data_IF_768621251686
#
_entry.id   IF_768621251686
#
_cell.length_a   1.000
_cell.length_b   1.000
_cell.length_c   1.000
_cell.angle_alpha   90.00
_cell.angle_beta   90.00
_cell.angle_gamma   90.00
#
_symmetry.space_group_name_H-M   'P 1'
#
loop_
_entity.id
_entity.type
_entity.pdbx_description
1 polymer ?
#
# COMPACT_ATOMS: atom_id res chain seq x y z
N UNK A 1 25.34 13.46 -8.14
CA UNK A 1 24.44 12.44 -8.66
C UNK A 1 22.85 12.97 -8.99
N UNK A 2 22.14 12.20 -10.12
CA UNK A 2 20.97 13.09 -10.54
C UNK A 2 20.13 12.57 -9.65
N UNK A 3 18.82 13.53 -9.65
CA UNK A 3 17.66 13.18 -8.68
C UNK A 3 17.54 11.52 -8.71
N UNK A 4 17.15 11.17 -9.86
CA UNK A 4 16.75 9.78 -10.76
C UNK A 4 17.66 8.78 -9.53
N UNK A 5 18.57 9.01 -9.96
CA UNK A 5 19.75 7.93 -9.41
C UNK A 5 19.66 8.04 -7.76
N UNK A 6 19.43 9.51 -6.79
CA UNK A 6 19.28 9.65 -5.58
C UNK A 6 17.54 8.73 -5.10
N UNK A 7 16.57 8.51 -6.05
CA UNK A 7 15.89 7.91 -5.79
C UNK A 7 15.37 6.41 -5.84
N UNK A 8 16.48 5.99 -6.96
CA UNK A 8 16.42 4.65 -7.26
C UNK A 8 17.59 3.89 -6.26
N UNK A 9 18.40 5.03 -5.43
CA UNK A 9 19.17 4.30 -4.41
C UNK A 9 18.24 4.30 -3.15
N UNK A 10 17.63 4.89 -2.89
CA UNK A 10 16.75 5.21 -1.71
C UNK A 10 15.52 4.01 -1.55
N UNK A 11 14.81 3.63 -3.15
CA UNK A 11 14.03 3.06 -3.83
C UNK A 11 14.21 1.22 -3.04
N UNK A 12 15.46 0.93 -3.84
CA UNK A 12 16.14 -0.06 -3.55
C UNK A 12 16.39 -0.11 -2.00
N UNK A 13 17.49 0.58 -1.05
CA UNK A 13 17.16 0.34 0.02
C UNK A 13 16.07 0.04 1.08
N UNK A 14 14.93 1.18 1.01
CA UNK A 14 13.53 1.10 1.72
C UNK A 14 13.22 -0.40 0.66
N UNK A 15 12.89 -0.99 0.06
CA UNK A 15 12.42 -2.23 -0.65
C UNK A 15 12.57 -2.60 -0.03
N UNK A 16 14.56 -3.23 -0.10
CA UNK A 16 14.85 -4.52 0.48
C UNK A 16 14.60 -4.83 2.01
N UNK A 17 14.46 -3.45 2.43
CA UNK A 17 14.30 -3.25 4.18
C UNK A 17 12.55 -4.57 4.21
N UNK A 18 11.94 -3.98 3.85
CA UNK A 18 10.54 -4.50 3.58
C UNK A 18 10.63 -6.09 3.88
N UNK A 19 11.91 -7.25 3.22
CA UNK A 19 12.21 -8.55 3.20
C UNK A 19 12.78 -8.57 4.59
N UNK A 20 13.98 -7.87 5.07
CA UNK A 20 14.74 -7.70 6.02
C UNK A 20 13.96 -7.47 7.50
N UNK A 21 13.48 -6.45 7.75
CA UNK A 21 12.89 -6.01 8.97
C UNK A 21 11.71 -6.29 9.40
N UNK A 22 11.78 -6.76 10.31
CA UNK A 22 9.96 -7.54 10.93
C UNK A 22 10.62 -7.01 12.55
N UNK A 23 8.71 -6.35 12.60
CA UNK A 23 8.21 -6.05 14.39
C UNK A 23 8.54 -4.95 14.57
N UNK A 24 9.87 -4.06 15.44
CA UNK A 24 9.93 -3.02 15.82
C UNK A 24 10.88 -2.34 14.74
N UNK A 25 11.49 -2.79 14.05
CA UNK A 25 12.52 -2.31 13.21
C UNK A 25 11.91 -2.17 11.66
N UNK A 26 10.79 -3.03 11.47
CA UNK A 26 9.68 -2.49 10.30
C UNK A 26 9.06 -0.94 10.81
N UNK A 27 8.95 -0.74 12.27
CA UNK A 27 8.47 0.63 12.56
C UNK A 27 9.00 1.46 11.82
N UNK A 28 10.37 1.20 12.34
CA UNK A 28 11.75 2.49 12.06
C UNK A 28 11.67 2.63 10.74
N UNK A 29 11.81 1.66 9.95
CA UNK A 29 11.78 1.59 8.93
C UNK A 29 10.81 2.71 7.98
N UNK A 30 9.32 2.06 8.44
CA UNK A 30 8.31 3.10 7.77
C UNK A 30 8.33 4.27 8.06
N UNK A 31 8.96 4.89 9.68
CA UNK A 31 8.91 6.66 10.03
C UNK A 31 9.92 7.00 9.05
N UNK A 32 11.18 6.13 8.59
CA UNK A 32 12.19 7.05 7.63
C UNK A 32 11.66 6.97 6.62
N UNK A 33 10.56 6.35 5.78
CA UNK A 33 10.00 6.35 4.83
C UNK A 33 9.61 7.56 4.86
N UNK A 34 8.90 7.79 5.56
CA UNK A 34 7.50 8.88 5.48
C UNK A 34 8.53 10.43 6.14
N UNK A 35 9.73 10.09 6.78
CA UNK A 35 10.24 10.84 6.79
C UNK A 35 11.27 11.87 5.55
N UNK A 36 11.91 10.22 4.88
CA UNK A 36 12.25 11.03 3.58
C UNK A 36 11.56 11.32 2.65
N UNK A 37 9.73 11.21 2.44
CA UNK A 37 9.22 10.93 0.91
C UNK A 37 8.24 11.93 1.86
N UNK A 38 7.57 11.72 2.87
CA UNK A 38 5.74 12.37 3.53
C UNK A 38 5.98 14.19 2.82
N UNK A 39 7.17 14.85 2.56
CA UNK A 39 6.58 16.06 1.85
C UNK A 39 5.79 16.43 1.16
N UNK A 40 5.76 15.45 0.27
CA UNK A 40 5.01 15.35 -1.08
C UNK A 40 3.36 15.19 -0.56
N UNK A 41 3.29 14.08 0.45
CA UNK A 41 2.15 13.81 1.43
C UNK A 41 0.98 15.30 1.54
N UNK A 42 2.14 16.21 2.17
CA UNK A 42 1.86 17.28 3.01
C UNK A 42 1.59 18.59 1.97
N UNK A 43 2.12 18.52 1.04
CA UNK A 43 2.00 19.44 -0.35
C UNK A 43 0.17 19.16 -0.87
N UNK A 44 0.26 17.90 -0.65
CA UNK A 44 -1.35 17.42 -1.62
C UNK A 44 -1.86 17.57 -0.77
N UNK A 45 -2.47 17.62 0.89
CA UNK A 45 -3.43 17.87 1.54
C UNK A 45 -4.48 19.06 1.26
N UNK A 46 -5.27 19.11 0.56
CA UNK A 46 -5.81 20.43 0.11
C UNK A 46 -7.48 20.30 1.03
N UNK A 47 -7.98 21.35 1.05
CA UNK A 47 -9.47 20.87 1.93
C UNK A 47 -10.26 20.00 2.02
N UNK A 48 -10.65 19.78 2.87
CA UNK A 48 -11.32 18.64 2.66
C UNK A 48 -12.46 18.38 1.37
N UNK A 49 -12.32 17.44 1.14
CA UNK A 49 -13.02 17.54 -0.32
C UNK A 49 -14.07 15.92 -0.11
N UNK A 50 -15.29 16.08 -1.34
CA UNK A 50 -15.87 15.07 -1.62
C UNK A 50 -15.28 14.15 -2.10
N UNK A 51 -14.06 14.14 -2.94
CA UNK A 51 -13.05 12.89 -3.50
C UNK A 51 -12.79 11.81 -2.30
N UNK A 52 -12.55 12.79 -0.92
CA UNK A 52 -11.51 11.89 0.29
C UNK A 52 -13.01 10.64 0.51
N UNK A 53 -14.33 11.42 0.39
CA UNK A 53 -15.47 10.10 1.08
C UNK A 53 -15.43 9.41 0.12
N UNK A 54 -15.38 9.82 -1.17
CA UNK A 54 -15.79 8.79 -2.09
C UNK A 54 -14.24 7.51 -2.52
N UNK A 55 -12.94 8.05 -1.94
CA UNK A 55 -11.94 6.94 -1.92
C UNK A 55 -12.00 5.94 -1.12
N UNK A 56 -12.47 6.97 0.27
CA UNK A 56 -13.02 5.69 1.70
C UNK A 56 -14.38 4.74 1.30
N UNK A 57 -15.04 5.46 0.46
CA UNK A 57 -16.23 4.22 0.20
C UNK A 57 -15.91 3.40 -0.83
N UNK A 58 -14.35 3.51 -1.82
CA UNK A 58 -14.14 2.53 -3.14
C UNK A 58 -13.33 1.87 -2.79
N UNK A 59 -12.72 2.29 -1.57
CA UNK A 59 -11.37 1.20 -0.67
C UNK A 59 -12.08 0.14 -0.22
N UNK A 60 -13.43 0.36 0.86
CA UNK A 60 -14.35 -0.25 1.67
C UNK A 60 -15.39 -1.10 0.82
N UNK A 61 -15.96 -1.19 -0.73
CA UNK A 61 -16.27 -1.60 -1.49
C UNK A 61 -15.12 -2.41 -2.45
N UNK A 62 -14.03 -2.35 -2.85
CA UNK A 62 -12.94 -2.76 -3.23
C UNK A 62 -12.59 -4.09 -2.06
N UNK A 63 -12.63 -3.97 -0.72
CA UNK A 63 -11.84 -4.73 0.11
C UNK A 63 -13.12 -5.91 -0.03
N UNK A 64 -14.46 -5.34 0.26
CA UNK A 64 -15.22 -6.73 0.11
C UNK A 64 -15.06 -7.12 -1.36
N UNK A 65 -15.70 -6.82 -2.45
CA UNK A 65 -14.94 -7.39 -3.44
C UNK A 65 -13.92 -8.33 -4.06
N UNK A 66 -12.72 -7.73 -3.51
CA UNK A 66 -11.58 -8.64 -3.28
C UNK A 66 -11.33 -9.71 -2.41
N UNK A 67 -12.24 -9.33 -1.05
CA UNK A 67 -12.14 -10.57 -0.39
C UNK A 67 -12.86 -11.63 -0.73
N UNK A 68 -13.90 -11.09 -1.11
CA UNK A 68 -15.26 -12.11 -1.63
C UNK A 68 -14.60 -13.11 -2.87
N UNK A 69 -13.86 -12.26 -4.20
CA UNK A 69 -12.98 -13.25 -5.20
C UNK A 69 -12.40 -14.07 -4.71
N UNK A 70 -11.14 -13.47 -3.71
CA UNK A 70 -10.12 -14.72 -3.29
C UNK A 70 -10.93 -15.81 -2.36
N UNK A 71 -12.46 -15.84 -1.35
CA UNK A 71 -12.85 -16.97 -1.20
C UNK A 71 -13.66 -17.64 -2.44
N UNK A 72 -13.89 -17.40 -3.37
CA UNK A 72 -14.25 -18.30 -4.63
C UNK A 72 -13.39 -19.18 -5.26
N UNK A 73 -11.68 -18.69 -4.99
CA UNK A 73 -11.11 -19.24 -5.43
C UNK A 73 -10.97 -20.41 -4.69
N UNK A 74 -10.96 -21.89 -5.40
CA UNK A 74 -10.68 -23.20 -5.15
C UNK A 74 -8.72 -23.59 -4.44
N UNK A 75 -8.47 -22.69 -4.34
CA UNK A 75 -6.90 -22.76 -3.68
C UNK A 75 -6.70 -21.80 -2.62
N UNK A 76 -7.87 -20.94 -2.31
CA UNK A 76 -7.63 -20.56 -0.92
C UNK A 76 -7.62 -20.87 0.41
N UNK A 77 -6.61 -21.46 0.43
CA UNK A 77 -6.13 -21.93 1.98
C UNK A 77 -6.80 -20.67 3.06
N UNK A 78 -7.27 -20.67 3.61
CA UNK A 78 -7.94 -19.53 4.39
C UNK A 78 -6.81 -18.49 4.34
N UNK A 79 -7.69 -17.07 3.90
CA UNK A 79 -6.75 -15.81 4.75
C UNK A 79 -6.87 -16.14 6.02
N UNK A 80 -5.88 -16.45 7.14
CA UNK A 80 -6.37 -16.75 8.22
C UNK A 80 -5.63 -15.20 8.53
N UNK A 81 -6.44 -14.32 9.85
CA UNK A 81 -5.89 -13.80 10.51
C UNK A 81 -5.54 -13.98 11.56
N UNK A 82 -4.51 -14.77 11.37
CA UNK A 82 -3.36 -15.40 11.92
C UNK A 82 -2.25 -14.14 12.94
N UNK A 83 -2.69 -13.78 14.35
CA UNK A 83 -2.11 -12.62 14.56
C UNK A 83 -2.81 -11.63 14.70
N UNK A 84 -3.86 -11.11 15.02
CA UNK A 84 -4.62 -9.97 15.22
C UNK A 84 -3.69 -9.75 16.88
N UNK A 85 -3.57 -8.30 16.92
CA UNK A 85 -2.96 -7.49 18.07
C UNK A 85 -4.60 -6.33 17.99
N UNK A 86 -4.92 -6.09 18.98
CA UNK A 86 -6.11 -5.35 19.50
C UNK A 86 -5.68 -3.83 20.12
N UNK A 87 -4.18 -3.91 19.92
CA UNK A 87 -3.31 -2.95 20.43
C UNK A 87 -3.54 -1.51 19.43
N UNK A 88 -3.59 -0.64 20.04
CA UNK A 88 -3.38 1.02 19.66
C UNK A 88 -2.50 1.11 18.27
N UNK A 89 -1.29 0.20 19.08
CA UNK A 89 -0.25 0.50 18.01
C UNK A 89 -0.19 -0.64 16.42
N UNK A 90 -1.23 -1.56 16.91
CA UNK A 90 -1.40 -1.91 15.38
C UNK A 90 -2.20 -1.50 14.59
N UNK A 91 -3.43 -0.92 14.87
CA UNK A 91 -4.16 0.25 14.33
C UNK A 91 -3.50 1.25 13.88
N UNK A 92 -2.59 1.98 14.87
CA UNK A 92 -1.90 3.21 13.71
C UNK A 92 -0.65 2.52 12.75
N UNK A 93 -0.26 1.29 12.69
CA UNK A 93 0.50 0.74 12.10
C UNK A 93 -0.11 0.35 10.74
N UNK A 94 -1.09 -0.42 10.54
CA UNK A 94 -2.17 -1.31 9.58
C UNK A 94 -2.26 0.13 9.00
N UNK A 95 -3.28 1.56 9.47
CA UNK A 95 -4.11 1.75 9.23
C UNK A 95 -3.13 3.73 8.94
N UNK A 96 -2.30 3.93 9.17
CA UNK A 96 -1.43 5.32 9.26
C UNK A 96 -0.50 4.43 8.61
N UNK A 97 0.45 4.32 9.77
CA UNK A 97 1.93 4.27 8.54
C UNK A 97 2.51 3.13 7.78
N UNK A 98 1.86 2.29 7.54
CA UNK A 98 1.89 1.17 6.68
C UNK A 98 1.50 2.02 5.10
N UNK A 99 0.17 2.06 4.99
CA UNK A 99 -0.82 2.97 3.98
C UNK A 99 0.23 3.69 3.52
N UNK A 100 0.54 4.79 4.42
CA UNK A 100 1.58 5.99 3.71
C UNK A 100 2.53 5.65 3.65
N UNK A 101 3.69 4.79 3.76
CA UNK A 101 5.10 4.17 3.80
C UNK A 101 4.91 3.30 2.52
N UNK A 102 4.07 2.59 2.33
CA UNK A 102 3.70 2.04 1.19
C UNK A 102 3.65 2.41 0.12
N UNK A 103 2.60 3.34 -0.35
CA UNK A 103 2.34 4.45 -1.14
C UNK A 103 3.53 5.42 -1.57
N UNK A 104 3.89 5.86 -0.49
CA UNK A 104 5.26 6.83 -0.83
C UNK A 104 6.34 5.89 -2.05
N UNK A 105 6.92 4.91 -1.32
CA UNK A 105 7.44 3.58 -1.68
C UNK A 105 7.20 3.69 -3.28
N UNK A 106 6.46 2.85 -3.12
CA UNK A 106 5.42 2.22 -4.45
C UNK A 106 4.90 2.93 -5.33
N UNK A 107 4.44 4.21 -5.13
CA UNK A 107 4.28 5.38 -6.51
C UNK A 107 4.55 6.57 -6.87
N UNK A 108 5.03 7.37 -5.39
CA UNK A 108 5.70 8.20 -5.39
C UNK A 108 6.99 7.98 -5.73
N UNK A 109 7.92 7.46 -4.63
CA UNK A 109 9.47 6.97 -4.92
C UNK A 109 9.34 6.44 -6.75
N UNK A 110 8.93 5.30 -6.80
CA UNK A 110 8.88 4.37 -7.68
C UNK A 110 8.70 5.49 -9.24
N UNK A 111 7.47 6.24 -9.04
CA UNK A 111 7.43 7.64 -10.45
C UNK A 111 8.81 7.99 -10.82
N UNK A 112 9.51 8.67 -9.36
CA UNK A 112 10.59 9.27 -10.07
C UNK A 112 11.41 8.80 -10.38
N UNK A 113 11.75 7.38 -10.31
CA UNK A 113 12.65 6.22 -10.82
C UNK A 113 12.31 6.12 -11.99
N UNK A 114 11.46 6.13 -12.48
CA UNK A 114 10.50 5.69 -13.69
C UNK A 114 9.99 6.70 -14.86
N UNK A 115 10.82 8.00 -14.64
CA UNK A 115 10.31 9.10 -15.60
C UNK A 115 10.18 8.55 -16.35
N UNK A 116 9.28 8.93 -17.21
CA UNK A 116 9.29 8.49 -18.78
C UNK A 116 8.55 7.31 -19.70
N UNK A 117 8.35 5.95 -18.76
CA UNK A 117 8.34 5.39 -18.88
C UNK A 117 6.47 5.28 -18.96
N UNK A 118 5.63 4.41 -20.11
CA UNK A 118 4.17 4.24 -20.22
C UNK A 118 3.43 4.45 -19.18
N UNK A 119 2.69 4.52 -19.09
CA UNK A 119 1.49 4.60 -17.42
C UNK A 119 1.40 2.78 -17.16
N UNK A 120 0.94 2.42 -18.42
CA UNK A 120 1.14 0.73 -18.28
C UNK A 120 2.25 -0.19 -17.59
N UNK A 121 3.26 0.76 -18.00
CA UNK A 121 4.54 -0.61 -17.52
C UNK A 121 4.74 0.22 -15.87
N UNK A 122 4.29 1.39 -15.85
CA UNK A 122 4.62 1.62 -14.40
C UNK A 122 3.06 0.98 -13.48
N UNK A 123 2.40 1.00 -13.58
CA UNK A 123 1.08 0.26 -13.40
C UNK A 123 1.36 -1.25 -13.09
N UNK A 124 1.87 -1.98 -13.95
CA UNK A 124 2.48 -3.26 -14.04
C UNK A 124 3.87 -3.80 -13.30
N UNK A 125 4.74 -3.02 -13.02
CA UNK A 125 6.24 -3.12 -12.14
C UNK A 125 5.47 -2.34 -10.98
N UNK A 126 4.82 -1.70 -10.37
CA UNK A 126 4.28 -1.39 -9.06
C UNK A 126 3.70 -2.57 -8.10
N UNK A 127 2.77 -3.14 -8.85
CA UNK A 127 2.19 -3.61 -8.62
C UNK A 127 2.78 -5.03 -8.67
N UNK A 128 3.70 -5.20 -9.47
CA UNK A 128 4.63 -6.35 -8.92
C UNK A 128 5.17 -6.70 -7.90
N UNK A 129 6.15 -5.15 -8.31
CA UNK A 129 7.49 -5.02 -6.41
C UNK A 129 6.22 -5.02 -5.19
N UNK A 130 4.92 -4.31 -5.32
CA UNK A 130 4.27 -4.40 -4.31
C UNK A 130 3.89 -5.49 -3.54
N UNK A 131 3.41 -6.49 -4.86
CA UNK A 131 2.99 -7.85 -4.37
C UNK A 131 4.13 -8.41 -3.81
N UNK A 132 5.38 -8.43 -4.21
CA UNK A 132 6.19 -9.54 -4.05
C UNK A 132 6.95 -8.82 -2.29
N UNK A 133 6.56 -7.77 -1.80
CA UNK A 133 6.27 -7.99 -0.57
C UNK A 133 5.64 -9.08 0.60
N UNK A 134 4.32 -9.22 -0.47
CA UNK A 134 3.43 -9.55 0.32
C UNK A 134 3.56 -11.44 0.06
N UNK A 135 4.65 -11.85 -0.20
CA UNK A 135 4.47 -13.44 -0.71
C UNK A 135 4.42 -14.28 0.34
N UNK A 136 4.65 -14.00 1.50
CA UNK A 136 4.34 -14.98 2.40
C UNK A 136 3.27 -14.87 3.46
N UNK A 137 2.16 -14.03 2.68
CA UNK A 137 0.76 -14.37 3.16
C UNK A 137 0.03 -15.15 2.14
N UNK A 138 0.70 -16.45 1.76
CA UNK A 138 0.22 -17.06 0.48
C UNK A 138 -0.80 -16.61 -0.64
N UNK A 139 -1.50 -17.96 -1.35
CA UNK A 139 -1.88 -17.66 -2.84
C UNK A 139 -2.76 -16.74 -2.24
N UNK A 140 -3.87 -16.47 -1.38
CA UNK A 140 -5.07 -16.09 -1.63
C UNK A 140 -4.26 -14.59 -1.46
N UNK A 141 -3.46 -14.24 -0.74
CA UNK A 141 -3.23 -12.91 0.12
C UNK A 141 -2.39 -12.21 -0.97
N UNK A 142 -1.32 -13.70 -1.83
CA UNK A 142 -0.68 -12.76 -3.25
C UNK A 142 -2.12 -11.95 -4.40
N UNK A 143 -2.75 -12.82 -4.27
CA UNK A 143 -4.05 -12.49 -5.51
C UNK A 143 -4.70 -11.28 -4.81
N UNK A 144 -4.89 -11.21 -3.71
CA UNK A 144 -5.37 -10.15 -2.82
C UNK A 144 -4.29 -8.84 -3.10
N UNK A 145 -3.44 -9.06 -3.00
CA UNK A 145 -2.31 -7.67 -3.51
C UNK A 145 -2.14 -7.63 -4.18
N UNK A 146 -2.11 -8.49 -5.60
CA UNK A 146 -2.22 -7.96 -7.09
C UNK A 146 -3.13 -7.08 -7.20
N UNK A 147 -4.55 -7.37 -6.85
CA UNK A 147 -5.76 -6.53 -6.88
C UNK A 147 -6.08 -5.05 -6.30
N UNK A 148 -4.99 -5.27 -4.59
CA UNK A 148 -5.09 -3.80 -4.77
C UNK A 148 -3.62 -3.20 -5.31
N UNK A 149 -2.75 -3.35 -5.53
CA UNK A 149 -1.68 -2.82 -6.39
C UNK A 149 -2.31 -2.65 -7.71
N UNK A 150 -3.02 -3.11 -8.12
CA UNK A 150 -3.30 -2.36 -9.88
C UNK A 150 -4.30 -1.55 -9.63
N UNK A 151 -5.22 -1.37 -8.14
CA UNK A 151 -6.15 -0.33 -8.13
C UNK A 151 -5.77 1.10 -7.68
N UNK A 152 -4.43 0.59 -6.30
CA UNK A 152 -3.67 2.10 -6.10
C UNK A 152 -2.84 2.28 -6.84
N UNK A 153 -2.00 1.92 -7.97
CA UNK A 153 -1.14 2.26 -9.04
C UNK A 153 -2.00 2.86 -10.47
N UNK A 154 -3.40 2.29 -10.38
CA UNK A 154 -3.76 2.85 -11.40
C UNK A 154 -4.23 4.00 -10.80
N UNK A 155 -5.15 4.40 -9.66
CA UNK A 155 -5.86 5.52 -8.71
C UNK A 155 -4.62 6.94 -9.11
N UNK A 156 -3.25 6.19 -8.70
CA UNK A 156 -2.13 7.14 -8.28
C UNK A 156 -1.46 7.95 -9.92
N UNK A 157 -1.79 7.32 -10.69
CA UNK A 157 -1.56 7.63 -11.85
C UNK A 157 -2.69 8.34 -12.60
N UNK A 158 -4.13 8.29 -12.30
CA UNK A 158 -5.26 8.88 -12.62
C UNK A 158 -5.27 10.15 -11.79
N UNK A 159 -4.94 10.46 -10.65
CA UNK A 159 -5.32 11.62 -9.76
C UNK A 159 -3.73 12.22 -10.13
N UNK A 160 -2.65 12.13 -9.75
CA UNK A 160 -1.35 12.27 -9.62
C UNK A 160 -1.21 12.97 -8.67
N UNK A 161 -1.58 12.30 -7.62
CA UNK A 161 -1.66 12.78 -5.95
C UNK A 161 -1.86 11.35 -4.70
N UNK A 162 -0.79 11.15 -4.16
CA UNK A 162 -0.58 10.55 -3.68
C UNK A 162 -1.50 10.37 -2.30
N UNK A 163 -2.14 11.11 -1.69
CA UNK A 163 -3.16 11.40 -0.51
C UNK A 163 -4.50 10.24 -1.58
N UNK A 164 -4.63 9.98 -2.21
CA UNK A 164 -5.80 9.39 -3.20
C UNK A 164 -5.80 7.48 -2.74
N UNK A 165 -4.43 7.02 -3.34
CA UNK A 165 -4.12 6.01 -2.91
C UNK A 165 -3.91 5.66 -1.90
N UNK A 166 -3.64 6.72 -0.50
CA UNK A 166 -3.44 6.52 0.76
C UNK A 166 -4.83 5.66 1.60
N UNK A 167 -5.56 7.16 1.16
CA UNK A 167 -7.01 6.95 1.93
C UNK A 167 -7.09 4.94 1.24
N UNK A 168 -7.27 5.28 0.18
CA UNK A 168 -8.41 3.72 -0.25
C UNK A 168 -7.41 2.73 0.30
N UNK A 169 -6.28 2.76 0.10
CA UNK A 169 -5.06 1.28 1.02
C UNK A 169 -5.41 1.70 2.86
N UNK A 170 -5.88 2.83 2.82
CA UNK A 170 -6.20 2.68 4.67
C UNK A 170 -7.75 2.20 4.68
N UNK A 171 -8.44 2.30 3.89
CA UNK A 171 -9.48 1.62 3.99
C UNK A 171 -10.05 0.53 3.70
N UNK A 172 -8.91 -0.02 2.67
CA UNK A 172 -8.40 -1.40 2.59
C UNK A 172 -7.95 -1.90 3.57
N UNK A 173 -7.05 -1.99 4.40
CA UNK A 173 -6.63 -2.19 5.34
C UNK A 173 -7.60 -1.97 6.93
N UNK A 174 -8.96 -0.71 6.90
CA UNK A 174 -9.55 -1.00 7.87
C UNK A 174 -10.50 -2.24 7.99
N UNK A 175 -10.66 -2.78 6.25
CA UNK A 175 -11.45 -4.04 6.53
C UNK A 175 -11.33 -5.06 6.62
N UNK A 176 -9.45 -5.32 6.65
CA UNK A 176 -8.53 -6.26 7.23
C UNK A 176 -8.59 -6.36 8.71
N UNK A 177 -8.72 -5.03 9.25
CA UNK A 177 -9.02 -5.80 11.13
C UNK A 177 -10.14 -5.28 11.52
N UNK A 178 -11.20 -4.62 10.72
CA UNK A 178 -12.51 -5.17 11.15
C UNK A 178 -13.27 -7.39 10.79
N UNK A 179 -12.05 -7.34 9.79
CA UNK A 179 -12.15 -9.12 9.96
C UNK A 179 -11.27 -9.38 11.07
N UNK A 180 -10.66 -8.95 11.45
CA UNK A 180 -9.74 -9.67 12.80
C UNK A 180 -10.92 -9.65 13.80
N UNK A 181 -11.21 -8.49 14.20
CA UNK A 181 -12.03 -8.28 15.30
C UNK A 181 -13.21 -8.81 15.00
N UNK A 182 -13.83 -9.47 14.32
CA UNK A 182 -15.52 -9.88 14.30
C UNK A 182 -15.48 -11.63 13.85
N UNK A 183 -14.63 -12.11 13.15
CA UNK A 183 -14.46 -13.47 12.79
C UNK A 183 -13.02 -13.94 13.32
#
# INVERSE_FOLDING_TARGET
MTDSKKALFFFLLFYFGFFIFSGFLRIILLLMIIFAFGKRLFCECEKLSVWYLLCAFCGTVFYVLAKFAVQCMPFSGGYSAENCSLSILFFVDALILTPVAEELLFRSCLDDVLQGVSVSFFILLSTVLFTAVHLSQGIGGIFFAIMCGLMLSFTYKMKKKIIFSVIIHSFINLGGCLDCIFF
#
